data_IF_532442021088
#
_entry.id   IF_532442021088
#
_cell.length_a   1.000
_cell.length_b   1.000
_cell.length_c   1.000
_cell.angle_alpha   90.00
_cell.angle_beta   90.00
_cell.angle_gamma   90.00
#
_symmetry.space_group_name_H-M   'P 1'
#
loop_
_entity.id
_entity.type
_entity.pdbx_description
1 polymer ?
#
# COMPACT_ATOMS: atom_id res chain seq x y z
N UNK A 1 18.96 7.33 8.76
CA UNK A 1 18.16 6.37 8.11
C UNK A 1 18.34 4.89 8.14
N UNK A 2 17.39 4.52 8.98
CA UNK A 2 17.51 3.44 9.67
C UNK A 2 16.93 2.25 8.88
N UNK A 3 16.30 2.39 7.49
CA UNK A 3 15.76 1.03 6.73
C UNK A 3 15.64 2.21 4.92
N UNK A 4 16.07 0.94 4.25
CA UNK A 4 15.65 1.14 3.07
C UNK A 4 14.79 0.01 2.53
N UNK A 5 13.69 0.39 1.74
CA UNK A 5 12.82 -0.53 1.23
C UNK A 5 13.38 -0.53 -0.77
N UNK A 6 12.79 -1.96 -1.20
CA UNK A 6 12.75 -1.91 -2.51
C UNK A 6 12.20 -2.38 -2.98
N UNK A 7 11.00 -1.75 -3.91
CA UNK A 7 10.25 -2.66 -4.44
C UNK A 7 9.36 -1.50 -4.71
N UNK A 8 8.31 -2.20 -5.69
CA UNK A 8 6.95 -1.17 -6.60
C UNK A 8 6.16 -0.77 -5.71
N UNK A 9 5.17 0.46 -5.74
CA UNK A 9 4.16 0.54 -5.10
C UNK A 9 2.96 0.58 -5.95
N UNK A 10 1.64 0.42 -5.73
CA UNK A 10 1.20 -0.19 -6.59
C UNK A 10 -0.37 0.71 -6.08
N UNK A 11 -1.74 0.67 -6.94
CA UNK A 11 -2.34 1.55 -6.32
C UNK A 11 -3.71 0.33 -6.39
N UNK A 12 -3.99 0.24 -4.93
CA UNK A 12 -5.16 -0.90 -5.10
C UNK A 12 -6.66 -0.78 -5.18
N UNK A 13 -7.79 -1.13 -6.27
CA UNK A 13 -8.60 -0.71 -6.24
C UNK A 13 -9.70 -1.68 -5.00
N UNK A 14 -10.00 -1.28 -4.20
CA UNK A 14 -10.84 -1.98 -3.13
C UNK A 14 -12.17 -1.72 -3.72
N UNK A 15 -12.81 -3.04 -3.46
CA UNK A 15 -14.78 -3.12 -3.87
C UNK A 15 -15.38 -2.29 -2.61
N UNK A 16 -16.18 -1.65 -3.19
CA UNK A 16 -17.28 -1.29 -2.32
C UNK A 16 -18.05 -2.00 -1.23
N UNK A 17 -18.48 -2.92 -2.29
CA UNK A 17 -19.02 -4.37 -1.30
C UNK A 17 -18.48 -5.59 -1.90
N UNK A 18 -19.22 -6.76 -0.76
CA UNK A 18 -18.18 -8.27 -1.04
C UNK A 18 -19.48 -8.71 -2.06
N UNK A 19 -18.48 -9.48 -2.89
CA UNK A 19 -19.03 -10.13 -3.94
C UNK A 19 -18.25 -10.19 -5.27
N UNK A 20 -18.51 -10.76 -6.57
CA UNK A 20 -17.27 -10.87 -7.89
C UNK A 20 -17.58 -9.48 -8.39
N UNK A 21 -15.91 -8.98 -8.58
CA UNK A 21 -15.87 -7.84 -9.14
C UNK A 21 -16.48 -6.91 -10.04
N UNK A 22 -16.96 -8.30 -10.88
CA UNK A 22 -17.98 -7.65 -12.07
C UNK A 22 -19.23 -6.66 -12.21
N UNK A 23 -19.80 -7.36 -10.52
CA UNK A 23 -20.75 -6.57 -10.24
C UNK A 23 -20.97 -5.86 -9.53
N UNK A 24 -19.55 -5.18 -8.95
CA UNK A 24 -19.37 -4.09 -8.10
C UNK A 24 -19.52 -2.53 -8.83
N UNK A 25 -20.09 -1.94 -8.10
CA UNK A 25 -20.80 -0.39 -8.84
C UNK A 25 -18.98 0.87 -8.77
N UNK A 26 -18.66 0.36 -7.48
CA UNK A 26 -17.75 1.46 -6.87
C UNK A 26 -16.48 0.87 -6.02
N UNK A 27 -15.52 1.48 -6.19
CA UNK A 27 -13.96 1.13 -5.81
C UNK A 27 -13.10 2.43 -5.00
N UNK A 28 -12.85 2.10 -4.22
CA UNK A 28 -11.84 3.00 -3.09
C UNK A 28 -10.42 2.84 -3.55
N UNK A 29 -9.84 3.80 -4.10
CA UNK A 29 -8.76 3.56 -4.39
C UNK A 29 -7.82 3.51 -2.69
N UNK A 30 -6.81 2.84 -2.70
CA UNK A 30 -6.39 2.88 -1.62
C UNK A 30 -4.65 2.38 -1.55
N UNK A 31 -3.47 2.52 -1.23
CA UNK A 31 -2.09 1.90 -1.56
C UNK A 31 -1.73 0.56 -1.21
N UNK A 32 -1.03 -0.31 -2.29
CA UNK A 32 -0.60 -1.43 -1.76
C UNK A 32 0.81 -1.67 -1.98
N UNK A 33 1.38 -2.90 -2.33
CA UNK A 33 3.36 -3.11 -2.01
C UNK A 33 3.46 -3.25 -0.84
N UNK A 34 4.06 -4.23 -1.07
CA UNK A 34 4.59 -5.32 0.73
C UNK A 34 5.84 -4.05 1.33
N UNK A 35 6.96 -3.83 0.52
CA UNK A 35 7.59 -2.97 1.01
C UNK A 35 6.97 -1.75 1.19
N UNK A 36 5.76 -1.04 0.35
CA UNK A 36 5.55 0.27 0.32
C UNK A 36 4.53 0.02 2.18
N UNK A 37 4.08 -1.00 2.45
CA UNK A 37 3.43 -1.35 3.13
C UNK A 37 4.21 -1.67 4.93
N UNK A 38 5.26 -1.82 4.38
CA UNK A 38 6.63 -1.85 5.48
C UNK A 38 6.88 -0.79 6.12
N UNK A 39 7.61 -0.16 4.91
CA UNK A 39 7.37 1.47 5.13
C UNK A 39 6.70 1.90 5.85
N UNK A 40 5.70 1.95 5.91
CA UNK A 40 4.55 2.84 6.44
C UNK A 40 4.29 2.52 7.81
N UNK A 41 4.50 0.99 7.99
CA UNK A 41 4.37 0.59 9.39
C UNK A 41 5.60 0.97 10.51
N UNK A 42 6.66 0.70 9.62
CA UNK A 42 8.07 1.58 10.53
C UNK A 42 7.93 2.85 10.63
N UNK A 43 7.55 3.84 9.51
CA UNK A 43 7.34 5.32 9.76
C UNK A 43 6.54 5.46 10.82
N UNK A 44 5.54 5.19 11.01
CA UNK A 44 4.69 4.97 11.97
C UNK A 44 4.95 4.87 13.71
N UNK A 45 6.28 3.81 13.19
CA UNK A 45 6.75 3.77 14.46
C UNK A 45 7.87 4.40 15.11
N UNK A 46 8.11 5.74 14.11
CA UNK A 46 8.86 6.66 14.82
C UNK A 46 10.17 6.36 14.13
N UNK A 47 10.31 5.19 12.96
CA UNK A 47 11.90 4.81 12.04
C UNK A 47 11.75 5.80 11.39
N UNK A 48 13.08 6.46 10.83
CA UNK A 48 13.49 6.48 9.60
C UNK A 48 13.64 6.03 8.64
N UNK A 49 13.10 5.90 7.42
CA UNK A 49 12.53 4.89 6.25
C UNK A 49 12.83 6.00 5.24
N UNK A 50 13.39 5.14 4.24
CA UNK A 50 13.79 5.81 2.65
C UNK A 50 13.06 4.64 1.57
N UNK A 51 12.39 4.75 0.61
CA UNK A 51 12.36 4.33 -0.63
C UNK A 51 13.16 4.18 -1.71
N UNK A 52 13.80 3.27 -2.49
CA UNK A 52 14.48 3.17 -3.57
C UNK A 52 13.51 2.94 -4.59
N UNK A 53 13.13 3.55 -5.62
CA UNK A 53 12.17 3.43 -6.99
C UNK A 53 12.80 3.59 -8.09
#
# INVERSE_FOLDING_TARGET
MDVITLGESMVLFKPGSTGPLRYVDSYRKTVGGAETNVAIALTRLDHQIGRLD
#
